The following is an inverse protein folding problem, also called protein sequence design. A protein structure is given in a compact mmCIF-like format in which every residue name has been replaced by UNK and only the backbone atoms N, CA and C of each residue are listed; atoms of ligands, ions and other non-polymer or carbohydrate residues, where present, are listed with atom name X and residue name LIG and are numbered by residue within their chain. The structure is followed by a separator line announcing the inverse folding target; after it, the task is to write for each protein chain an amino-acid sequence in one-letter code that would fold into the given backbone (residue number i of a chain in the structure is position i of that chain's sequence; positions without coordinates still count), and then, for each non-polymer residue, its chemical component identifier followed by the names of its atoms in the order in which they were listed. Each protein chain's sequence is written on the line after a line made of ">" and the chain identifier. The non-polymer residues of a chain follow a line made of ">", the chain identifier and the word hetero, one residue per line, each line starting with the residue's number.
data_IF_356032551034
#
_entry.id   IF_356032551034
#
_cell.length_a   1.000
_cell.length_b   1.000
_cell.length_c   1.000
_cell.angle_alpha   90.00
_cell.angle_beta   90.00
_cell.angle_gamma   90.00
#
_symmetry.space_group_name_H-M   'P 1'
#
loop_
_entity.id
_entity.type
_entity.pdbx_description
1 polymer ?
#
# COMPACT_ATOMS: atom_id res chain seq x y z
N UNK A 1 24.30 -13.60 -4.62
CA UNK A 1 24.28 -13.09 -5.97
C UNK A 1 22.74 -13.63 -6.77
N UNK A 2 22.40 -12.77 -7.43
CA UNK A 2 21.10 -12.91 -8.23
C UNK A 2 21.28 -14.51 -9.46
N UNK A 3 20.28 -15.07 -9.39
CA UNK A 3 19.93 -16.46 -10.14
C UNK A 3 18.62 -16.18 -9.99
N UNK A 4 18.81 -16.64 -11.89
CA UNK A 4 17.16 -16.66 -12.59
C UNK A 4 16.60 -18.46 -12.61
N UNK A 5 15.43 -18.75 -12.00
CA UNK A 5 15.19 -19.74 -11.96
C UNK A 5 13.78 -20.11 -12.51
N UNK A 6 14.33 -21.04 -13.84
CA UNK A 6 13.83 -21.08 -14.90
C UNK A 6 13.38 -23.34 -14.59
N UNK A 7 13.94 -23.56 -13.44
CA UNK A 7 13.57 -25.45 -13.12
C UNK A 7 12.16 -25.69 -13.14
N UNK A 8 10.64 -24.93 -12.83
CA UNK A 8 9.57 -24.81 -12.81
C UNK A 8 9.44 -25.35 -13.86
N UNK A 9 10.13 -25.35 -15.14
CA UNK A 9 9.55 -26.01 -16.56
C UNK A 9 9.91 -27.08 -17.28
N UNK A 10 10.90 -27.51 -16.39
CA UNK A 10 11.27 -29.61 -15.94
C UNK A 10 10.45 -30.39 -15.49
N UNK A 11 10.20 -31.06 -16.09
CA UNK A 11 9.70 -32.45 -15.75
C UNK A 11 10.40 -33.75 -14.95
N UNK A 12 10.40 -33.35 -13.56
CA UNK A 12 10.97 -34.31 -12.63
C UNK A 12 10.35 -36.00 -12.35
N UNK A 13 10.85 -36.77 -12.19
CA UNK A 13 10.62 -37.81 -11.83
C UNK A 13 9.22 -38.36 -11.05
N UNK A 14 9.08 -37.34 -10.18
CA UNK A 14 8.13 -37.36 -9.09
C UNK A 14 7.32 -35.97 -9.25
N UNK A 15 7.70 -35.66 -10.67
CA UNK A 15 6.06 -34.51 -11.26
C UNK A 15 5.07 -34.41 -10.89
N UNK A 16 4.03 -33.77 -10.64
CA UNK A 16 2.42 -33.46 -10.58
C UNK A 16 2.24 -34.10 -11.75
N UNK A 17 2.96 -34.29 -13.04
CA UNK A 17 2.73 -34.72 -14.20
C UNK A 17 2.92 -36.20 -14.19
N UNK A 18 3.84 -36.91 -13.87
CA UNK A 18 4.23 -38.47 -14.17
C UNK A 18 3.14 -38.62 -12.99
N UNK A 19 2.59 -38.36 -11.88
CA UNK A 19 2.13 -39.08 -10.69
C UNK A 19 0.91 -38.63 -11.23
N UNK A 20 0.14 -38.18 -11.85
CA UNK A 20 -1.54 -37.63 -12.03
C UNK A 20 -1.52 -38.59 -13.14
N UNK A 21 -2.82 -39.29 -13.05
CA UNK A 21 -3.56 -40.03 -14.61
C UNK A 21 -4.51 -38.92 -15.65
N UNK A 22 -4.14 -39.19 -16.64
CA UNK A 22 -4.55 -38.24 -17.88
C UNK A 22 -5.47 -37.07 -17.43
N UNK A 23 -7.05 -38.15 -17.24
CA UNK A 23 -7.72 -37.57 -16.72
C UNK A 23 -7.91 -36.53 -15.64
N UNK A 24 -6.91 -36.42 -14.56
CA UNK A 24 -6.32 -35.46 -12.96
C UNK A 24 -5.64 -34.68 -13.66
N UNK A 25 -4.92 -34.77 -14.94
CA UNK A 25 -4.27 -33.52 -15.30
C UNK A 25 -4.77 -32.60 -16.21
N UNK A 26 -6.14 -33.13 -17.17
CA UNK A 26 -6.85 -32.72 -17.94
C UNK A 26 -7.38 -31.37 -16.89
N UNK A 27 -8.33 -32.08 -15.39
CA UNK A 27 -9.10 -31.21 -14.58
C UNK A 27 -8.00 -30.53 -14.27
N UNK A 28 -6.54 -30.72 -13.65
CA UNK A 28 -5.74 -29.61 -13.11
C UNK A 28 -5.61 -28.57 -13.96
N UNK A 29 -5.74 -28.57 -15.52
CA UNK A 29 -5.40 -27.82 -16.18
C UNK A 29 -6.96 -26.68 -16.47
N UNK A 30 -7.58 -27.05 -15.94
CA UNK A 30 -8.84 -26.10 -16.27
C UNK A 30 -9.32 -25.59 -14.60
N UNK A 31 -8.20 -25.80 -13.70
CA UNK A 31 -8.19 -24.88 -12.31
C UNK A 31 -7.65 -23.64 -12.71
N UNK A 32 -8.17 -22.95 -11.61
CA UNK A 32 -7.55 -20.95 -11.76
C UNK A 32 -6.42 -21.45 -11.27
N UNK A 33 -6.03 -22.16 -10.21
CA UNK A 33 -4.20 -22.23 -10.17
C UNK A 33 -3.39 -22.46 -11.41
N UNK A 34 -3.66 -23.46 -12.28
CA UNK A 34 -3.20 -23.75 -13.79
C UNK A 34 -3.27 -22.25 -14.49
N UNK A 35 -4.36 -22.08 -14.78
CA UNK A 35 -4.50 -20.92 -15.44
C UNK A 35 -3.75 -19.25 -14.43
N UNK A 36 -3.46 -19.25 -13.33
CA UNK A 36 -2.60 -18.62 -12.36
C UNK A 36 -1.07 -18.48 -12.76
N UNK A 37 -0.94 -20.21 -12.95
CA UNK A 37 0.76 -20.49 -13.19
C UNK A 37 0.65 -19.85 -14.81
N UNK A 38 0.09 -20.25 -15.94
CA UNK A 38 0.47 -20.49 -16.73
C UNK A 38 -0.04 -18.64 -17.68
N UNK A 39 -0.54 -17.83 -16.64
CA UNK A 39 -0.70 -16.46 -17.09
C UNK A 39 -0.35 -15.66 -16.57
N UNK A 40 0.07 -15.64 -15.10
CA UNK A 40 0.88 -14.83 -14.12
C UNK A 40 1.84 -15.29 -13.63
N UNK A 41 2.28 -16.56 -13.54
CA UNK A 41 3.49 -16.99 -13.12
C UNK A 41 4.73 -17.12 -13.84
N UNK A 42 4.45 -17.90 -14.77
CA UNK A 42 5.53 -17.88 -15.92
C UNK A 42 5.83 -16.06 -16.98
N UNK A 43 4.81 -15.52 -16.32
CA UNK A 43 5.20 -14.26 -17.12
C UNK A 43 5.79 -13.21 -15.80
N UNK A 44 6.29 -13.40 -14.97
CA UNK A 44 6.92 -12.47 -13.67
C UNK A 44 8.60 -12.40 -14.34
N UNK A 45 8.62 -11.79 -14.32
CA UNK A 45 10.06 -11.31 -14.78
C UNK A 45 11.13 -10.85 -13.90
N UNK A 46 11.74 -12.06 -13.05
CA UNK A 46 12.59 -12.23 -11.96
C UNK A 46 14.06 -11.03 -12.43
N UNK A 47 13.90 -10.73 -13.67
CA UNK A 47 15.44 -9.75 -13.51
C UNK A 47 14.84 -8.35 -13.08
N UNK A 48 13.83 -7.85 -13.02
CA UNK A 48 13.42 -6.83 -12.81
C UNK A 48 13.84 -6.72 -11.21
N UNK A 49 14.11 -7.58 -10.40
CA UNK A 49 14.36 -7.79 -9.06
C UNK A 49 15.89 -7.78 -8.74
N UNK A 50 16.78 -8.17 -9.52
CA UNK A 50 18.27 -8.13 -9.68
C UNK A 50 18.89 -7.20 -9.38
N UNK A 51 17.89 -5.98 -9.10
CA UNK A 51 19.06 -4.76 -8.49
C UNK A 51 18.83 -4.70 -6.75
N UNK A 52 17.94 -5.81 -6.16
CA UNK A 52 17.96 -6.16 -4.84
C UNK A 52 19.01 -6.99 -4.25
N UNK A 53 19.99 -7.51 -5.38
CA UNK A 53 20.81 -8.70 -4.82
C UNK A 53 21.96 -7.98 -4.74
N UNK A 54 23.30 -8.38 -4.28
CA UNK A 54 24.75 -8.08 -4.47
C UNK A 54 25.01 -9.06 -5.67
N UNK A 55 26.16 -8.28 -6.03
CA UNK A 55 27.14 -8.67 -7.01
C UNK A 55 28.49 -9.62 -6.56
N UNK A 56 28.16 -9.46 -5.59
CA UNK A 56 29.56 -10.27 -4.84
C UNK A 56 29.49 -12.01 -4.55
N UNK A 57 29.84 -12.76 -5.20
CA UNK A 57 30.16 -14.02 -4.56
C UNK A 57 28.98 -14.87 -3.54
N UNK A 58 28.37 -15.27 -3.46
CA UNK A 58 27.01 -15.23 -2.47
C UNK A 58 26.50 -16.79 -2.50
N UNK A 59 25.93 -17.41 -1.58
CA UNK A 59 24.37 -18.63 -1.87
C UNK A 59 24.02 -17.54 -2.80
N UNK A 60 23.21 -18.56 -4.06
CA UNK A 60 22.11 -18.20 -4.54
C UNK A 60 20.71 -17.97 -3.73
N UNK A 61 20.24 -16.92 -4.89
CA UNK A 61 18.82 -16.55 -4.18
C UNK A 61 17.94 -17.30 -4.04
N UNK A 62 16.70 -17.62 -2.94
CA UNK A 62 15.64 -18.74 -3.61
C UNK A 62 14.39 -17.87 -4.93
N UNK A 63 14.19 -18.65 -5.09
CA UNK A 63 13.75 -18.28 -6.51
C UNK A 63 12.59 -16.99 -6.30
N UNK A 64 13.26 -16.08 -7.03
CA UNK A 64 12.01 -14.52 -6.89
C UNK A 64 10.40 -14.71 -7.91
N UNK A 65 10.19 -15.54 -8.43
CA UNK A 65 9.08 -15.93 -9.54
C UNK A 65 8.31 -16.37 -7.90
N UNK A 66 9.05 -17.65 -7.56
CA UNK A 66 8.29 -18.44 -6.38
C UNK A 66 7.77 -17.54 -5.24
N UNK A 67 9.03 -16.56 -4.74
CA UNK A 67 8.09 -15.57 -3.89
C UNK A 67 7.15 -15.00 -4.13
N UNK A 68 7.61 -13.68 -5.31
CA UNK A 68 6.47 -13.38 -5.79
C UNK A 68 4.73 -13.96 -6.10
N UNK A 69 5.04 -14.92 -6.97
CA UNK A 69 4.34 -16.17 -7.15
C UNK A 69 3.17 -16.65 -5.58
N UNK A 70 4.12 -16.57 -4.88
CA UNK A 70 3.23 -16.98 -3.42
C UNK A 70 2.49 -15.74 -3.16
N UNK A 71 3.05 -14.92 -2.57
CA UNK A 71 2.78 -13.23 -2.69
C UNK A 71 1.13 -13.26 -3.03
N UNK A 72 1.34 -13.25 -4.43
CA UNK A 72 -0.04 -12.80 -5.43
C UNK A 72 -0.86 -13.90 -5.03
N UNK A 73 -0.55 -14.75 -4.91
CA UNK A 73 -1.64 -16.28 -4.50
C UNK A 73 -1.97 -16.40 -3.20
N UNK A 74 -1.35 -15.82 -2.44
CA UNK A 74 -1.88 -16.11 -1.32
C UNK A 74 -3.32 -14.56 -1.44
N UNK A 75 -2.48 -13.19 -1.65
CA UNK A 75 -3.97 -12.01 -2.01
C UNK A 75 -4.96 -12.79 -2.81
N UNK A 76 -5.07 -13.46 -3.90
CA UNK A 76 -5.95 -13.69 -4.77
C UNK A 76 -6.95 -14.72 -3.78
N UNK A 77 -6.29 -15.73 -2.70
CA UNK A 77 -7.10 -16.95 -2.08
C UNK A 77 -7.56 -16.16 -1.18
N UNK A 78 -6.99 -14.75 -0.51
CA UNK A 78 -7.29 -14.43 0.82
C UNK A 78 -7.22 -15.15 1.88
N UNK A 79 -5.47 -15.96 1.60
CA UNK A 79 -5.23 -16.47 2.42
C UNK A 79 -4.32 -15.75 3.89
N UNK A 80 -4.23 -15.95 5.04
CA UNK A 80 -3.23 -15.44 5.65
C UNK A 80 -1.77 -16.17 5.46
N UNK A 81 -0.74 -15.63 5.95
CA UNK A 81 0.43 -16.31 6.03
C UNK A 81 0.56 -17.14 5.98
N UNK A 82 -0.04 -17.91 7.38
CA UNK A 82 -0.14 -19.38 7.76
C UNK A 82 -0.38 -19.98 6.89
N UNK A 83 -1.68 -20.13 6.40
CA UNK A 83 -2.60 -20.79 5.20
C UNK A 83 -1.75 -21.16 4.18
N UNK A 84 -1.28 -19.92 3.74
CA UNK A 84 -0.49 -19.75 3.02
C UNK A 84 0.50 -20.93 2.50
N UNK A 85 1.25 -21.14 3.87
CA UNK A 85 2.85 -21.67 3.77
C UNK A 85 2.44 -23.54 4.27
N UNK A 86 1.03 -23.36 4.60
CA UNK A 86 0.21 -25.03 4.66
C UNK A 86 -0.24 -25.57 3.48
N UNK A 87 -1.08 -24.90 2.83
CA UNK A 87 -1.12 -24.81 1.33
C UNK A 87 0.28 -25.47 0.74
N UNK A 88 1.08 -24.83 0.29
CA UNK A 88 2.32 -24.58 -0.62
C UNK A 88 2.62 -26.02 0.00
N UNK A 89 3.09 -26.52 1.62
CA UNK A 89 3.22 -27.72 2.01
C UNK A 89 2.41 -29.02 1.52
N UNK A 90 1.24 -28.71 1.32
CA UNK A 90 0.47 -29.87 1.39
C UNK A 90 -0.78 -30.14 0.16
N UNK A 91 -0.89 -29.03 -0.42
CA UNK A 91 -2.23 -28.40 -1.62
C UNK A 91 -1.09 -28.20 -2.96
N UNK A 92 -1.65 -29.67 -4.00
CA UNK A 92 -0.62 -29.73 -5.20
C UNK A 92 -1.32 -28.49 -5.89
N UNK A 93 -2.58 -27.98 -6.29
CA UNK A 93 -2.76 -26.81 -6.58
C UNK A 93 -2.14 -25.81 -6.18
N UNK A 94 -2.13 -25.06 -4.95
CA UNK A 94 -1.36 -24.27 -4.48
C UNK A 94 0.03 -24.59 -5.12
N UNK A 95 0.53 -25.32 -5.18
CA UNK A 95 2.09 -26.26 -5.56
C UNK A 95 2.18 -25.59 -6.80
N UNK A 96 1.74 -26.40 -7.91
CA UNK A 96 1.28 -26.33 -9.15
C UNK A 96 1.17 -24.55 -9.72
N UNK A 97 0.51 -24.00 -8.79
CA UNK A 97 0.22 -21.96 -9.01
C UNK A 97 1.39 -21.47 -8.90
N UNK A 98 2.53 -22.00 -8.02
CA UNK A 98 3.69 -21.30 -8.11
C UNK A 98 4.96 -22.15 -8.64
N UNK A 99 4.64 -22.67 -9.48
CA UNK A 99 5.84 -23.45 -10.19
C UNK A 99 6.49 -24.86 -9.32
N UNK A 100 5.99 -25.33 -7.83
CA UNK A 100 6.57 -26.59 -7.60
C UNK A 100 6.03 -27.55 -8.05
N UNK A 101 6.16 -27.94 -9.12
CA UNK A 101 5.27 -29.14 -9.74
C UNK A 101 6.24 -30.32 -9.20
N UNK A 102 7.01 -30.62 -8.91
CA UNK A 102 7.75 -31.77 -8.72
C UNK A 102 7.16 -31.83 -6.74
N UNK A 103 7.09 -33.28 -6.68
CA UNK A 103 6.88 -33.49 -5.36
C UNK A 103 7.89 -33.16 -3.99
N UNK A 104 9.18 -33.11 -4.31
CA UNK A 104 10.73 -32.83 -3.25
C UNK A 104 10.63 -31.08 -3.77
N UNK A 105 9.94 -30.45 -4.50
CA UNK A 105 10.10 -29.48 -4.25
C UNK A 105 9.96 -28.51 -2.98
N UNK A 106 10.94 -27.50 -2.37
CA UNK A 106 10.78 -26.80 -1.65
C UNK A 106 10.17 -25.27 -1.44
N UNK A 107 9.03 -24.60 -1.10
CA UNK A 107 8.46 -23.95 -1.07
C UNK A 107 9.16 -22.74 -0.26
N UNK A 108 9.64 -21.46 -0.61
CA UNK A 108 10.39 -20.54 -0.40
C UNK A 108 10.20 -20.36 1.25
N UNK A 109 10.53 -20.20 2.03
CA UNK A 109 10.71 -20.30 3.79
C UNK A 109 10.01 -19.11 3.77
N UNK A 110 8.84 -18.82 4.67
CA UNK A 110 7.95 -17.31 5.27
C UNK A 110 9.18 -16.51 5.98
N UNK A 111 10.12 -16.41 6.31
CA UNK A 111 11.14 -15.55 7.02
C UNK A 111 11.92 -15.13 5.36
N UNK A 112 12.13 -16.30 4.43
CA UNK A 112 12.96 -15.85 3.30
C UNK A 112 11.77 -14.43 2.53
N UNK A 113 10.66 -14.88 2.10
CA UNK A 113 9.55 -14.39 1.66
C UNK A 113 9.38 -12.65 2.48
N UNK A 114 9.18 -12.51 3.64
CA UNK A 114 9.36 -11.28 4.58
C UNK A 114 11.03 -10.39 4.79
N UNK A 115 11.58 -10.82 4.35
CA UNK A 115 12.96 -10.29 3.94
C UNK A 115 13.22 -9.53 2.71
N UNK A 116 12.60 -10.87 1.45
CA UNK A 116 12.26 -9.98 -0.02
C UNK A 116 11.24 -8.59 0.40
N UNK A 117 10.61 -8.89 0.99
CA UNK A 117 9.36 -7.27 1.13
C UNK A 117 9.93 -6.51 1.45
N UNK A 118 10.98 -6.57 2.52
CA UNK A 118 11.82 -5.28 3.58
C UNK A 118 12.92 -4.94 2.51
N UNK A 119 13.09 -6.09 1.43
CA UNK A 119 14.36 -5.10 0.65
C UNK A 119 13.21 -4.38 -0.65
N UNK A 120 12.33 -4.89 -1.19
CA UNK A 120 11.66 -4.28 -2.01
C UNK A 120 11.55 -2.74 -1.68
N UNK A 121 10.52 -2.16 -0.11
CA UNK A 121 10.47 -1.42 0.91
C UNK A 121 11.78 -0.60 0.70
N UNK A 122 12.88 -0.86 0.90
CA UNK A 122 14.07 -0.24 1.51
C UNK A 122 14.55 0.25 -0.08
N UNK A 123 14.43 -0.36 -1.39
CA UNK A 123 15.03 -0.38 -2.25
C UNK A 123 13.58 0.90 -2.77
N UNK A 124 12.83 0.33 -3.02
CA UNK A 124 11.33 2.03 -3.63
C UNK A 124 11.73 2.80 -2.73
N UNK A 125 12.03 2.88 -1.26
CA UNK A 125 11.90 4.71 -0.55
C UNK A 125 13.50 5.22 -0.95
N UNK A 126 14.34 3.91 -0.84
CA UNK A 126 15.57 5.40 -1.35
C UNK A 126 15.41 5.94 -3.02
N UNK A 127 14.38 5.03 -3.98
CA UNK A 127 14.22 5.62 -5.04
C UNK A 127 13.18 6.90 -4.93
N UNK A 128 12.28 6.56 -4.30
CA UNK A 128 10.72 7.60 -4.16
C UNK A 128 10.66 9.37 -4.55
N UNK A 129 12.03 9.64 -4.21
CA UNK A 129 12.30 11.05 -4.80
C UNK A 129 12.42 11.05 -6.45
N UNK A 130 12.26 9.92 -6.85
CA UNK A 130 12.69 10.04 -8.45
C UNK A 130 11.07 9.99 -9.36
N UNK A 131 10.79 11.38 -9.70
CA UNK A 131 9.05 11.21 -10.86
C UNK A 131 8.57 9.93 -10.87
N UNK A 132 9.68 9.43 -11.86
CA UNK A 132 10.29 8.56 -12.64
C UNK A 132 9.70 7.22 -12.18
N UNK A 133 10.42 7.16 -11.19
CA UNK A 133 10.30 5.62 -10.90
C UNK A 133 8.81 5.10 -9.91
N UNK A 134 8.45 4.05 -10.29
CA UNK A 134 7.09 3.46 -9.91
C UNK A 134 6.75 2.21 -9.02
N UNK A 135 8.38 1.83 -8.72
CA UNK A 135 7.93 0.78 -7.38
C UNK A 135 8.17 -0.43 -8.72
N UNK A 136 9.07 -1.35 -8.18
CA UNK A 136 9.14 -2.53 -8.44
C UNK A 136 8.21 -3.48 -8.60
N UNK A 137 7.02 -3.73 -7.61
CA UNK A 137 5.70 -4.00 -7.53
C UNK A 137 4.70 -3.65 -8.90
N UNK A 138 4.62 -2.57 -8.99
CA UNK A 138 4.21 -1.85 -9.81
C UNK A 138 4.66 -2.18 -11.41
N UNK A 139 6.12 -1.68 -11.42
CA UNK A 139 6.67 -2.29 -12.90
C UNK A 139 6.00 -3.92 -13.41
N UNK A 140 6.35 -4.84 -12.64
CA UNK A 140 6.20 -5.71 -12.82
C UNK A 140 4.33 -6.58 -13.01
N UNK A 141 3.89 -5.57 -12.31
CA UNK A 141 2.53 -5.56 -12.88
C UNK A 141 1.61 -4.75 -14.17
N UNK A 142 2.78 -3.82 -14.29
CA UNK A 142 2.30 -3.43 -15.83
C UNK A 142 2.79 -3.73 -17.17
N UNK A 143 4.32 -4.74 -16.58
CA UNK A 143 4.87 -5.97 -17.28
C UNK A 143 4.28 -6.97 -17.70
N UNK A 144 3.04 -7.89 -16.76
CA UNK A 144 2.45 -8.89 -16.74
C UNK A 144 1.00 -7.90 -17.75
N UNK A 145 0.68 -7.09 -17.48
CA UNK A 145 -0.58 -6.78 -18.13
C UNK A 145 -0.54 -5.71 -19.52
N UNK A 146 0.59 -5.65 -19.81
CA UNK A 146 1.03 -5.02 -21.12
C UNK A 146 1.41 -6.54 -22.20
N UNK A 147 2.08 -7.29 -21.45
CA UNK A 147 1.99 -8.63 -22.13
C UNK A 147 0.30 -9.57 -22.54
N UNK A 148 -0.91 -9.43 -21.43
CA UNK A 148 -2.19 -9.80 -21.52
C UNK A 148 -2.26 -8.91 -22.38
N UNK A 149 -2.46 -7.90 -22.47
CA UNK A 149 -3.12 -6.68 -23.32
C UNK A 149 -2.60 -7.37 -24.91
N UNK A 150 -1.55 -7.41 -25.15
CA UNK A 150 -0.54 -7.86 -26.06
C UNK A 150 -1.43 -9.34 -26.85
N UNK A 151 -1.63 -10.22 -25.86
CA UNK A 151 -1.65 -11.74 -26.42
C UNK A 151 -3.46 -11.56 -26.53
N UNK A 152 -3.95 -11.13 -25.69
CA UNK A 152 -5.53 -10.92 -25.46
C UNK A 152 -6.11 -9.75 -27.06
N UNK A 153 -5.40 -9.18 -27.36
CA UNK A 153 -6.09 -8.02 -28.43
C UNK A 153 -7.09 -7.56 -27.86
N UNK A 154 -7.39 -6.95 -26.08
CA UNK A 154 -8.44 -6.61 -25.53
C UNK A 154 -8.19 -5.12 -25.70
N UNK A 155 -9.32 -4.46 -26.51
CA UNK A 155 -9.04 -3.02 -27.10
C UNK A 155 -8.81 -1.83 -26.10
N UNK A 156 -8.14 -0.97 -25.90
CA UNK A 156 -7.94 -0.08 -24.56
C UNK A 156 -8.54 1.21 -25.20
N UNK A 157 -9.67 1.74 -26.23
CA UNK A 157 -10.23 2.64 -26.75
C UNK A 157 -11.30 3.02 -25.60
N UNK A 158 -12.15 2.22 -25.03
CA UNK A 158 -12.90 2.43 -23.81
C UNK A 158 -12.14 2.35 -22.62
N UNK A 159 -11.74 3.00 -21.45
CA UNK A 159 -11.40 2.45 -20.36
C UNK A 159 -12.78 2.87 -19.00
N UNK A 160 -12.67 2.17 -17.71
CA UNK A 160 -13.35 2.32 -16.57
C UNK A 160 -12.05 3.10 -15.66
N UNK A 161 -12.67 4.16 -15.18
CA UNK A 161 -11.83 4.34 -13.59
C UNK A 161 -13.27 4.30 -12.73
N UNK A 162 -12.50 3.67 -11.53
CA UNK A 162 -13.21 3.85 -10.38
C UNK A 162 -12.31 3.67 -9.20
N UNK A 163 -12.47 4.30 -7.97
CA UNK A 163 -12.22 4.56 -6.83
C UNK A 163 -12.76 3.67 -5.71
N UNK A 164 -11.94 3.01 -4.42
CA UNK A 164 -11.87 2.36 -4.00
C UNK A 164 -11.24 2.86 -2.80
N UNK A 165 -11.97 2.98 -1.34
CA UNK A 165 -11.25 3.71 0.23
C UNK A 165 -10.28 2.41 0.11
N UNK A 166 -8.90 2.94 0.44
CA UNK A 166 -8.10 2.07 1.34
C UNK A 166 -7.75 2.11 2.98
N UNK A 167 -8.59 1.95 4.09
CA UNK A 167 -8.74 2.14 5.45
C UNK A 167 -7.23 1.83 5.58
N UNK A 168 -6.20 2.55 6.04
CA UNK A 168 -4.92 2.26 6.19
C UNK A 168 -4.79 1.31 7.97
N UNK A 169 -4.43 0.65 8.14
CA UNK A 169 -4.30 -0.61 9.14
C UNK A 169 -3.33 0.43 10.06
N UNK A 170 -4.14 1.55 10.46
CA UNK A 170 -3.24 2.53 11.42
C UNK A 170 -4.21 2.36 12.81
N UNK A 171 -3.64 2.52 13.56
CA UNK A 171 -4.21 2.90 14.89
C UNK A 171 -4.98 4.58 14.89
N UNK A 172 -6.27 4.21 15.35
CA UNK A 172 -6.92 5.45 15.27
C UNK A 172 -6.42 6.51 16.55
N UNK A 173 -6.01 7.26 16.39
CA UNK A 173 -5.77 8.26 17.64
C UNK A 173 -7.11 9.23 17.87
N UNK A 174 -6.91 9.75 18.91
CA UNK A 174 -7.53 10.69 19.59
C UNK A 174 -6.86 12.21 19.71
N UNK A 175 -7.10 13.54 19.32
CA UNK A 175 -6.22 14.52 19.43
C UNK A 175 -5.21 14.55 20.94
N UNK A 176 -5.34 14.10 22.03
CA UNK A 176 -4.60 14.19 22.86
C UNK A 176 -3.40 12.65 22.60
N UNK A 177 -4.28 12.03 22.42
CA UNK A 177 -3.25 10.78 22.24
C UNK A 177 -2.14 11.17 21.14
N UNK A 178 -2.67 11.44 20.32
CA UNK A 178 -2.00 12.00 18.98
C UNK A 178 -0.53 12.92 19.21
N UNK A 179 -0.43 14.10 20.36
CA UNK A 179 -0.17 15.07 20.88
C UNK A 179 0.87 14.20 21.47
N UNK A 180 0.44 12.95 22.44
CA UNK A 180 1.17 11.98 23.30
C UNK A 180 1.92 11.13 22.20
N UNK A 181 1.65 10.89 21.47
CA UNK A 181 2.56 10.04 20.29
C UNK A 181 3.32 10.74 19.72
N UNK A 182 2.69 12.08 19.29
CA UNK A 182 4.62 13.06 19.56
C UNK A 182 5.38 13.09 20.23
N UNK A 183 5.29 13.59 21.50
CA UNK A 183 6.48 13.29 22.56
C UNK A 183 6.97 12.40 22.31
N UNK A 184 6.34 11.07 22.63
CA UNK A 184 6.92 9.48 22.40
C UNK A 184 7.96 9.14 21.65
N UNK A 185 7.41 10.15 20.30
CA UNK A 185 8.63 9.85 19.12
C UNK A 185 9.86 10.64 19.23
N UNK A 186 9.31 11.99 19.73
CA UNK A 186 10.41 12.93 19.50
C UNK A 186 11.40 12.32 20.71
N UNK A 187 11.06 11.93 21.72
CA UNK A 187 12.20 11.04 22.74
C UNK A 187 12.54 10.41 22.32
N UNK A 188 12.11 9.51 20.94
CA UNK A 188 13.24 8.69 20.47
C UNK A 188 14.41 9.11 20.17
N UNK A 189 14.22 10.21 19.74
CA UNK A 189 15.18 10.70 18.43
C UNK A 189 16.05 11.83 19.47
N UNK A 190 15.79 12.29 20.87
CA UNK A 190 16.99 13.23 21.59
C UNK A 190 17.97 12.22 21.81
N UNK A 191 18.83 13.24 22.21
CA UNK A 191 20.47 13.15 22.18
C UNK A 191 20.38 12.41 23.80
N UNK A 192 20.92 11.60 24.42
CA UNK A 192 21.04 11.49 26.02
C UNK A 192 21.16 13.20 26.56
N UNK A 193 21.73 14.59 26.89
CA UNK A 193 21.56 15.24 27.14
C UNK A 193 20.49 15.78 27.04
N UNK A 194 19.71 15.77 26.18
CA UNK A 194 18.37 16.35 25.87
C UNK A 194 17.23 15.55 26.78
N UNK A 195 17.47 14.28 26.57
CA UNK A 195 16.48 13.47 27.51
C UNK A 195 17.22 13.36 29.12
N UNK A 196 18.33 13.81 29.28
CA UNK A 196 18.34 14.14 30.87
C UNK A 196 17.88 15.47 31.11
N UNK A 197 17.86 16.48 30.20
CA UNK A 197 17.24 17.29 30.80
C UNK A 197 15.44 18.05 30.26
N UNK A 198 14.76 17.18 29.75
CA UNK A 198 13.60 16.96 29.65
C UNK A 198 12.96 15.37 30.64
N UNK A 199 13.66 14.85 31.31
CA UNK A 199 13.34 13.89 31.47
C UNK A 199 11.95 13.73 32.50
N UNK A 200 12.50 14.74 33.45
CA UNK A 200 11.28 14.95 34.58
C UNK A 200 10.32 15.49 34.03
N UNK A 201 9.91 16.34 33.31
CA UNK A 201 9.01 17.20 32.47
C UNK A 201 7.76 16.20 31.42
N UNK A 202 8.75 15.15 31.05
CA UNK A 202 8.10 14.19 30.07
C UNK A 202 8.17 12.47 30.68
N UNK A 203 8.07 12.51 31.94
CA UNK A 203 8.06 11.31 32.17
C UNK A 203 6.45 10.95 32.48
N UNK A 204 5.68 11.60 32.57
CA UNK A 204 4.35 11.72 32.41
C UNK A 204 3.33 10.71 30.90
N UNK A 205 4.22 10.98 30.21
CA UNK A 205 3.71 11.06 28.80
C UNK A 205 4.68 10.08 27.98
N UNK A 206 6.18 9.42 28.70
CA UNK A 206 6.87 8.68 27.65
C UNK A 206 6.77 7.15 28.65
N UNK A 207 6.31 7.16 29.93
CA UNK A 207 6.46 5.76 30.66
C UNK A 207 5.57 4.76 30.08
N UNK A 208 4.25 4.56 29.68
CA UNK A 208 3.03 3.93 29.21
C UNK A 208 2.65 4.31 27.75
N UNK A 209 1.83 3.07 27.14
CA UNK A 209 0.96 3.80 25.93
C UNK A 209 0.59 4.91 26.15
N UNK A 210 0.29 5.94 24.77
CA UNK A 210 -0.49 7.23 24.66
C UNK A 210 -2.11 6.67 25.09
N UNK A 211 -2.66 5.51 25.03
CA UNK A 211 -4.22 5.07 25.54
C UNK A 211 -4.25 4.81 26.91
N UNK A 212 -3.13 4.24 27.12
CA UNK A 212 -3.18 4.29 28.81
C UNK A 212 -3.32 5.57 29.37
N UNK A 213 -2.37 6.66 29.42
CA UNK A 213 -2.53 8.00 29.38
C UNK A 213 -3.59 8.53 30.21
N UNK A 214 -4.62 8.45 29.13
CA UNK A 214 -5.67 8.51 28.66
C UNK A 214 -7.40 8.02 29.81
N UNK A 215 -6.46 6.84 30.13
CA UNK A 215 -7.70 5.94 30.56
C UNK A 215 -7.24 6.00 32.25
N UNK A 216 -6.03 6.47 32.53
CA UNK A 216 -5.95 6.92 34.07
C UNK A 216 -6.41 8.31 34.52
N UNK A 217 -6.37 9.28 33.53
CA UNK A 217 -6.91 10.52 33.42
C UNK A 217 -8.92 10.66 34.51
N UNK A 218 -8.37 11.22 35.28
CA UNK A 218 -9.65 11.62 35.86
C UNK A 218 -10.37 12.70 35.57
N UNK A 219 -11.59 12.38 35.14
CA UNK A 219 -12.35 13.75 34.03
C UNK A 219 -12.11 14.97 34.97
N UNK A 220 -12.38 14.85 35.89
CA UNK A 220 -12.49 16.45 36.74
C UNK A 220 -10.72 16.99 36.42
N UNK A 221 -9.82 16.32 35.94
CA UNK A 221 -8.33 16.48 35.94
C UNK A 221 -8.17 16.67 34.51
N UNK A 222 -8.96 16.50 33.73
CA UNK A 222 -8.52 16.46 31.94
C UNK A 222 -8.31 17.92 31.58
N UNK A 223 -9.26 18.91 31.97
CA UNK A 223 -9.08 20.31 31.36
C UNK A 223 -7.34 20.98 31.55
N UNK A 224 -6.97 20.61 33.50
CA UNK A 224 -5.60 20.90 33.43
C UNK A 224 -4.56 20.04 32.93
N UNK A 225 -4.61 19.11 32.69
CA UNK A 225 -3.93 17.96 31.97
C UNK A 225 -3.43 18.14 30.81
N UNK A 226 -4.63 19.11 29.62
CA UNK A 226 -4.88 19.51 28.51
C UNK A 226 -4.13 20.91 28.29
N UNK A 227 -4.34 21.57 29.14
CA UNK A 227 -3.47 22.79 29.34
C UNK A 227 -1.84 22.37 29.33
N UNK A 228 -1.81 21.92 30.40
CA UNK A 228 -0.27 21.29 30.83
C UNK A 228 0.38 20.58 29.55
N UNK A 229 -0.22 19.33 29.50
CA UNK A 229 0.25 18.87 27.91
C UNK A 229 0.52 19.95 26.73
N UNK A 230 -0.25 20.95 26.29
CA UNK A 230 -0.27 21.77 25.18
C UNK A 230 1.38 22.89 25.41
N UNK A 231 1.15 23.05 26.72
CA UNK A 231 2.46 24.13 27.10
C UNK A 231 3.78 23.15 27.04
N UNK A 232 3.92 21.96 27.86
CA UNK A 232 4.84 21.17 27.52
C UNK A 232 5.46 21.33 25.78
N UNK A 233 4.34 20.98 24.51
CA UNK A 233 4.24 20.29 23.47
C UNK A 233 5.38 21.83 22.84
N UNK A 234 4.46 23.20 23.48
CA UNK A 234 4.73 24.23 22.52
C UNK A 234 5.92 24.95 22.73
N UNK A 235 6.72 24.42 24.59
CA UNK A 235 8.09 24.32 24.97
C UNK A 235 8.74 23.61 24.19
N UNK A 236 8.62 22.20 24.18
CA UNK A 236 9.91 21.30 23.06
C UNK A 236 9.52 21.96 21.77
N UNK A 237 8.38 22.31 20.97
CA UNK A 237 8.63 22.85 20.07
C UNK A 237 9.69 23.95 19.48
N UNK A 238 9.43 25.03 20.45
CA UNK A 238 10.18 26.14 20.59
C UNK A 238 11.42 25.82 20.70
N UNK A 239 11.58 24.88 21.83
CA UNK A 239 13.64 25.73 22.27
C UNK A 239 14.13 23.77 21.34
N UNK A 240 13.60 22.59 20.56
CA UNK A 240 14.29 21.93 20.18
C UNK A 240 14.00 22.14 18.54
N UNK A 241 13.33 22.79 17.71
CA UNK A 241 13.19 23.01 16.82
C UNK A 241 14.42 23.38 16.27
N UNK A 242 15.54 24.34 16.81
CA UNK A 242 17.00 24.93 16.30
C UNK A 242 18.03 23.71 16.12
N UNK A 243 17.97 22.43 16.96
CA UNK A 243 18.82 21.73 16.72
C UNK A 243 18.04 20.21 15.89
N UNK A 244 16.77 19.49 15.72
CA UNK A 244 16.04 18.76 15.47
C UNK A 244 14.86 18.87 14.02
N UNK A 245 14.88 20.38 14.15
CA UNK A 245 14.13 20.82 13.00
C UNK A 245 14.42 20.21 11.65
N UNK A 246 15.53 19.80 11.44
CA UNK A 246 15.87 19.05 10.42
C UNK A 246 15.42 17.28 9.92
N UNK A 247 15.31 16.60 11.18
CA UNK A 247 14.98 15.60 11.62
C UNK A 247 13.50 14.96 11.07
N UNK A 248 13.44 14.02 10.19
CA UNK A 248 12.49 13.77 9.40
C UNK A 248 10.50 13.29 10.60
N UNK A 249 11.39 13.07 12.00
CA UNK A 249 10.45 12.67 13.19
C UNK A 249 9.93 14.06 13.20
N UNK A 250 10.87 14.85 14.10
CA UNK A 250 10.83 16.49 14.23
C UNK A 250 9.82 17.08 13.30
N UNK A 251 9.79 16.85 12.13
CA UNK A 251 9.81 17.62 10.83
C UNK A 251 8.02 17.57 10.75
N UNK A 252 7.83 15.86 10.32
CA UNK A 252 6.68 15.49 9.67
C UNK A 252 5.79 15.07 10.23
N UNK A 253 6.62 14.71 11.71
CA UNK A 253 5.76 14.33 12.70
C UNK A 253 5.17 15.06 14.18
N UNK A 254 6.39 15.51 14.52
CA UNK A 254 5.80 16.18 15.56
C UNK A 254 5.69 18.26 15.69
N UNK A 255 6.33 18.60 14.49
CA UNK A 255 6.15 19.70 14.27
C UNK A 255 5.04 19.67 13.28
N UNK A 256 4.84 18.97 12.32
CA UNK A 256 3.13 19.05 11.61
C UNK A 256 2.29 18.70 12.79
N UNK A 257 2.07 18.40 13.44
CA UNK A 257 0.86 18.00 14.79
C UNK A 257 0.94 19.20 15.49
N UNK A 258 1.88 20.17 15.99
CA UNK A 258 2.09 21.36 16.31
C UNK A 258 1.13 21.98 15.47
N UNK A 259 1.53 22.18 14.59
CA UNK A 259 0.92 23.57 13.56
C UNK A 259 -0.44 23.08 13.15
N UNK A 260 -1.24 21.61 13.23
CA UNK A 260 -2.01 21.33 12.63
C UNK A 260 -3.02 21.05 13.79
N UNK A 261 -2.64 21.07 15.27
CA UNK A 261 -3.67 20.97 16.16
C UNK A 261 -3.44 22.14 17.17
N UNK A 262 -2.70 22.62 17.07
CA UNK A 262 -2.52 23.72 18.15
C UNK A 262 -2.74 25.27 17.82
N UNK A 263 -3.00 26.18 18.39
CA UNK A 263 -3.38 27.66 18.34
C UNK A 263 -2.84 28.18 19.27
N UNK A 264 -1.99 29.37 19.16
CA UNK A 264 -1.40 30.17 20.26
C UNK A 264 -2.22 31.84 20.05
N UNK A 265 -2.96 32.20 20.54
CA UNK A 265 -3.90 33.38 20.39
C UNK A 265 -3.78 33.87 21.78
N UNK A 266 -3.08 35.24 21.36
CA UNK A 266 -2.92 36.30 22.75
C UNK A 266 -1.98 35.76 24.20
N UNK A 267 -1.07 34.61 23.63
CA UNK A 267 -0.02 34.31 24.48
C UNK A 267 -1.18 32.80 25.20
N UNK A 268 -2.62 32.91 24.84
CA UNK A 268 -2.78 31.59 25.63
C UNK A 268 -2.91 30.39 24.04
N UNK A 269 -2.47 29.24 24.49
CA UNK A 269 -2.37 28.09 23.89
C UNK A 269 -3.50 27.49 24.22
N UNK A 270 -4.33 26.67 23.02
CA UNK A 270 -5.33 26.07 23.43
C UNK A 270 -5.46 25.14 21.68
N UNK A 271 -5.94 24.14 21.62
CA UNK A 271 -6.35 22.84 20.63
C UNK A 271 -7.20 23.76 19.96
N UNK A 272 -6.96 23.80 17.96
CA UNK A 272 -8.22 24.25 16.92
C UNK A 272 -8.96 23.74 17.08
N UNK A 273 -10.26 24.56 16.92
CA UNK A 273 -11.64 23.77 16.85
C UNK A 273 -11.16 22.75 15.70
N UNK A 274 -12.51 21.55 15.77
CA UNK A 274 -12.55 20.24 15.00
C UNK A 274 -12.77 20.83 13.56
N UNK A 275 -13.65 21.99 13.59
CA UNK A 275 -13.55 22.61 12.15
C UNK A 275 -12.72 23.32 11.43
N UNK A 276 -11.53 23.51 12.14
CA UNK A 276 -10.15 24.20 11.31
C UNK A 276 -9.29 23.48 11.04
N UNK A 277 -9.50 21.78 11.43
CA UNK A 277 -8.34 20.91 11.03
C UNK A 277 -8.55 20.22 9.66
N UNK A 278 -8.04 20.67 8.98
CA UNK A 278 -7.98 20.43 7.00
C UNK A 278 -7.66 18.96 7.32
N UNK A 279 -8.71 17.87 6.01
CA UNK A 279 -8.68 16.96 6.08
C UNK A 279 -7.10 16.35 5.83
N UNK A 280 -6.32 16.58 5.21
CA UNK A 280 -5.15 16.23 5.12
C UNK A 280 -4.36 16.26 6.21
N UNK A 281 -4.60 17.01 7.31
CA UNK A 281 -3.69 16.85 8.56
C UNK A 281 -3.45 15.19 9.05
N UNK A 282 -2.47 15.26 9.78
CA UNK A 282 -2.14 14.18 10.41
C UNK A 282 -2.71 13.31 11.23
N UNK A 283 -2.97 11.94 10.48
CA UNK A 283 -4.20 11.10 11.37
C UNK A 283 -3.47 9.83 11.99
N UNK A 284 -2.14 9.81 11.49
CA UNK A 284 -1.32 8.85 12.49
C UNK A 284 0.28 9.06 12.12
N UNK A 285 0.95 9.01 13.60
CA UNK A 285 2.72 9.08 13.45
C UNK A 285 3.44 7.87 12.33
N UNK A 286 2.52 6.46 12.12
CA UNK A 286 2.69 5.17 10.90
C UNK A 286 2.65 5.82 9.90
N UNK A 287 1.71 6.51 9.32
CA UNK A 287 1.15 6.67 8.24
C UNK A 287 1.45 8.08 7.97
N UNK A 288 2.12 8.93 7.83
CA UNK A 288 2.14 10.61 7.61
C UNK A 288 1.08 10.88 6.33
N UNK A 289 1.29 10.07 5.33
CA UNK A 289 0.34 10.47 4.13
C UNK A 289 -1.29 10.18 4.21
N UNK A 290 -1.69 9.10 5.61
CA UNK A 290 -3.05 8.85 5.41
C UNK A 290 -3.82 10.53 6.04
N UNK A 291 -5.01 10.40 4.80
CA UNK A 291 -5.97 11.46 5.40
C UNK A 291 -7.49 11.07 5.68
N UNK A 292 -8.11 12.34 6.00
CA UNK A 292 -9.25 11.91 6.42
C UNK A 292 -10.36 12.39 5.58
N UNK A 293 -11.44 11.86 5.27
CA UNK A 293 -12.63 11.97 4.30
C UNK A 293 -14.18 11.70 5.50
N UNK A 294 -14.86 12.31 5.10
CA UNK A 294 -16.61 11.73 5.63
C UNK A 294 -17.05 11.74 4.26
N UNK A 295 -17.81 10.52 4.28
CA UNK A 295 -18.50 10.21 3.36
C UNK A 295 -19.92 9.78 3.59
N UNK A 296 -21.07 10.35 3.31
CA UNK A 296 -22.38 10.30 3.85
C UNK A 296 -22.43 9.83 5.14
N UNK A 297 -21.70 10.28 6.11
CA UNK A 297 -21.65 9.94 7.91
C UNK A 297 -20.37 9.21 8.15
N UNK A 298 -19.93 8.59 7.14
CA UNK A 298 -18.97 7.29 7.46
C UNK A 298 -17.53 7.81 7.26
N UNK A 299 -16.88 7.58 8.13
CA UNK A 299 -15.13 8.52 8.59
C UNK A 299 -14.39 7.21 8.15
N UNK A 300 -13.57 7.90 6.65
CA UNK A 300 -13.02 6.97 6.58
C UNK A 300 -10.86 7.46 6.26
N UNK A 301 -10.07 6.66 7.18
CA UNK A 301 -8.62 6.96 7.22
C UNK A 301 -8.02 6.57 7.01
N UNK A 302 -6.97 7.11 5.56
CA UNK A 302 -6.18 6.27 5.19
C UNK A 302 -5.98 6.93 3.15
N UNK A 303 -6.19 5.66 2.48
CA UNK A 303 -6.04 6.31 1.36
C UNK A 303 -7.00 6.30 0.35
N UNK A 304 -6.78 6.52 -1.36
CA UNK A 304 -8.07 6.32 -2.35
C UNK A 304 -6.90 5.28 -3.47
N UNK A 305 -7.46 4.05 -3.73
CA UNK A 305 -7.06 3.17 -4.80
C UNK A 305 -7.63 3.86 -6.08
N UNK A 306 -7.30 4.30 -6.71
CA UNK A 306 -7.81 4.03 -8.46
C UNK A 306 -7.58 3.07 -8.90
N UNK A 307 -8.62 2.78 -9.57
CA UNK A 307 -7.93 1.71 -10.42
C UNK A 307 -8.92 1.99 -11.96
N UNK A 308 -7.75 1.62 -12.83
CA UNK A 308 -8.13 1.63 -14.28
C UNK A 308 -8.26 0.48 -15.22
N UNK A 309 -9.09 0.17 -15.54
CA UNK A 309 -9.41 -0.79 -16.59
C UNK A 309 -10.08 -0.91 -17.75
N UNK A 310 -10.05 -2.01 -18.82
CA UNK A 310 -10.05 -1.87 -20.11
C UNK A 310 -11.63 -1.70 -19.94
N UNK A 311 -12.97 -1.30 -21.21
CA UNK A 311 -13.88 -1.85 -21.21
C UNK A 311 -14.22 -2.29 -22.63
N UNK A 312 -14.11 -3.56 -22.77
CA UNK A 312 -14.33 -4.39 -24.69
C UNK A 312 -15.76 -4.62 -24.35
N UNK A 313 -16.42 -4.11 -25.26
CA UNK A 313 -17.77 -5.20 -25.31
C UNK A 313 -18.16 -6.36 -26.29
N UNK A 314 -16.94 -6.09 -27.27
CA UNK A 314 -16.76 -7.41 -27.76
C UNK A 314 -16.33 -8.73 -27.02
N UNK A 315 -15.39 -8.72 -26.30
CA UNK A 315 -14.63 -9.58 -25.23
C UNK A 315 -15.41 -9.32 -23.78
N UNK A 316 -15.76 -10.74 -23.62
CA UNK A 316 -16.42 -11.03 -22.24
C UNK A 316 -15.58 -10.94 -21.18
N UNK A 317 -13.62 -9.89 -21.06
CA UNK A 317 -13.05 -10.04 -20.37
C UNK A 317 -12.14 -8.51 -20.14
N UNK A 318 -12.29 -8.02 -18.84
CA UNK A 318 -11.70 -6.44 -18.61
C UNK A 318 -10.11 -6.92 -18.18
N UNK A 319 -9.56 -5.85 -18.74
CA UNK A 319 -7.88 -6.32 -17.60
C UNK A 319 -7.40 -4.80 -17.00
N UNK A 320 -7.25 -4.87 -15.50
CA UNK A 320 -7.12 -3.70 -15.00
C UNK A 320 -5.46 -2.80 -15.33
N UNK A 321 -5.44 -1.80 -15.89
CA UNK A 321 -4.42 -1.44 -16.64
C UNK A 321 -3.51 -0.29 -15.98
N UNK A 322 -4.11 0.28 -15.05
CA UNK A 322 -3.24 0.60 -13.85
C UNK A 322 -4.09 0.91 -12.40
N UNK A 323 -2.72 1.02 -11.82
CA UNK A 323 -3.57 0.96 -9.99
C UNK A 323 -2.80 1.81 -9.14
N UNK A 324 -3.43 3.11 -9.05
CA UNK A 324 -2.50 4.32 -8.06
C UNK A 324 -3.03 4.52 -6.90
N UNK A 325 -2.54 4.94 -5.84
CA UNK A 325 -2.77 5.20 -4.41
C UNK A 325 -2.71 6.98 -4.34
N UNK A 326 -3.89 7.36 -4.06
CA UNK A 326 -3.82 8.70 -3.50
C UNK A 326 -4.33 9.34 -2.55
N UNK A 327 -4.09 10.68 -1.89
CA UNK A 327 -4.74 10.97 -0.35
C UNK A 327 -5.99 10.78 -0.88
N UNK A 328 -7.48 10.42 0.44
CA UNK A 328 -8.24 9.94 0.13
C UNK A 328 -9.30 11.38 0.01
N UNK A 329 -8.35 12.57 0.68
CA UNK A 329 -9.40 13.85 0.06
C UNK A 329 -9.47 14.61 -1.03
N UNK A 330 -8.75 14.03 -1.99
CA UNK A 330 -9.09 14.46 -3.55
C UNK A 330 -9.79 13.74 -4.20
N UNK A 331 -10.30 14.56 -5.19
CA UNK A 331 -11.19 14.51 -6.22
C UNK A 331 -10.91 13.73 -7.55
N UNK A 332 -11.83 12.41 -7.33
CA UNK A 332 -11.37 11.84 -8.79
C UNK A 332 -11.20 12.23 -9.73
N UNK A 333 -12.29 13.81 -10.15
CA UNK A 333 -12.14 14.54 -11.53
C UNK A 333 -10.63 15.26 -11.21
N UNK A 334 -9.73 15.36 -10.28
CA UNK A 334 -8.56 16.22 -10.13
C UNK A 334 -7.54 14.95 -10.56
N UNK A 335 -7.45 13.52 -9.98
CA UNK A 335 -6.59 12.62 -10.65
C UNK A 335 -6.58 12.06 -11.84
N UNK A 336 -8.47 12.29 -12.36
CA UNK A 336 -8.64 11.90 -13.85
C UNK A 336 -7.74 12.99 -14.97
N UNK A 337 -7.99 14.59 -14.33
CA UNK A 337 -7.15 15.77 -15.07
C UNK A 337 -5.45 15.20 -15.42
N UNK A 338 -5.00 14.76 -14.37
CA UNK A 338 -3.36 14.36 -14.55
C UNK A 338 -3.07 12.96 -15.28
N UNK A 339 -3.84 12.53 -15.53
CA UNK A 339 -4.06 11.43 -16.14
C UNK A 339 -4.59 11.36 -17.54
N UNK A 340 -4.94 12.07 -17.72
CA UNK A 340 -5.59 12.42 -19.28
C UNK A 340 -4.85 12.18 -20.48
N UNK A 341 -3.65 12.83 -20.58
CA UNK A 341 -2.40 12.77 -21.50
C UNK A 341 -1.55 11.40 -21.60
N UNK A 342 -1.83 10.45 -20.04
CA UNK A 342 -0.93 9.09 -20.31
C UNK A 342 -2.45 8.52 -20.99
N UNK A 343 -3.31 8.90 -20.49
CA UNK A 343 -4.24 7.63 -21.29
C UNK A 343 -4.29 7.55 -22.74
N UNK A 344 -5.08 9.08 -23.23
CA UNK A 344 -4.86 9.45 -24.39
C UNK A 344 -3.57 8.54 -25.31
N UNK A 345 -1.93 8.61 -24.65
CA UNK A 345 -0.88 8.00 -25.32
C UNK A 345 -1.31 6.34 -25.69
N UNK A 346 -1.88 5.69 -24.82
CA UNK A 346 -1.86 4.92 -24.61
C UNK A 346 -2.90 4.09 -25.36
N UNK A 347 -3.54 4.79 -26.67
CA UNK A 347 -4.56 4.74 -27.20
C UNK A 347 -6.21 5.13 -26.40
N UNK A 348 -6.39 5.55 -25.24
CA UNK A 348 -7.98 5.61 -24.65
C UNK A 348 -8.49 6.88 -25.59
N UNK A 349 -9.85 6.65 -25.62
CA UNK A 349 -10.90 7.55 -26.36
C UNK A 349 -11.59 8.16 -25.78
N UNK A 350 -11.75 7.26 -25.19
CA UNK A 350 -13.68 7.23 -23.95
C UNK A 350 -13.10 7.00 -22.66
N UNK A 351 -13.51 7.66 -21.51
CA UNK A 351 -13.31 7.33 -20.02
C UNK A 351 -14.63 6.86 -19.93
N UNK A 352 -14.91 5.89 -18.85
CA UNK A 352 -16.52 5.21 -17.76
C UNK A 352 -16.09 5.79 -16.73
N UNK A 353 -16.64 6.68 -15.82
CA UNK A 353 -16.26 7.09 -14.47
C UNK A 353 -17.90 6.50 -14.01
N UNK A 354 -18.17 6.29 -13.03
CA UNK A 354 -19.28 6.12 -11.87
C UNK A 354 -20.86 6.18 -13.11
N UNK A 355 -19.73 5.33 -13.88
CA UNK A 355 -21.63 4.62 -15.21
C UNK A 355 -21.70 5.43 -16.15
N UNK A 356 -21.33 7.34 -16.21
CA UNK A 356 -21.50 7.87 -17.27
C UNK A 356 -19.96 7.80 -18.23
N UNK A 357 -20.18 7.68 -19.65
CA UNK A 357 -19.35 7.95 -20.54
C UNK A 357 -19.17 8.98 -21.18
N UNK A 358 -17.17 9.39 -21.10
CA UNK A 358 -16.79 10.51 -21.19
C UNK A 358 -15.92 10.14 -22.55
N UNK A 359 -15.77 10.94 -23.75
CA UNK A 359 -15.19 10.94 -25.16
C UNK A 359 -13.82 11.90 -24.63
N UNK A 360 -12.61 11.53 -24.56
CA UNK A 360 -11.60 12.27 -25.20
C UNK A 360 -11.24 12.97 -26.00
N UNK A 361 -11.80 14.49 -25.96
CA UNK A 361 -11.26 15.58 -26.92
C UNK A 361 -9.75 16.00 -26.66
N UNK A 362 -9.08 15.93 -28.12
CA UNK A 362 -7.63 16.44 -27.52
C UNK A 362 -7.88 17.89 -27.37
N UNK A 363 -8.10 18.10 -26.72
CA UNK A 363 -7.56 19.63 -26.15
C UNK A 363 -8.34 20.09 -24.51
N UNK A 364 -8.36 20.59 -23.88
CA UNK A 364 -8.60 21.39 -22.78
C UNK A 364 -9.77 21.60 -22.26
N UNK A 365 -10.23 20.88 -21.90
CA UNK A 365 -11.93 20.58 -21.53
C UNK A 365 -12.28 20.63 -20.29
N UNK A 366 -12.71 21.25 -19.59
CA UNK A 366 -12.68 20.84 -18.04
C UNK A 366 -14.06 20.14 -17.79
N UNK A 367 -14.11 19.22 -17.32
CA UNK A 367 -15.56 17.77 -17.03
C UNK A 367 -15.70 18.42 -15.68
N UNK A 368 -16.99 18.32 -15.04
CA UNK A 368 -17.98 18.84 -14.17
C UNK A 368 -18.59 17.18 -13.80
N UNK A 369 -17.78 16.75 -12.89
CA UNK A 369 -18.83 15.78 -11.83
C UNK A 369 -19.85 15.65 -10.99
N UNK A 370 -20.78 15.21 -11.22
CA UNK A 370 -22.01 14.71 -9.42
C UNK A 370 -21.89 13.11 -9.46
N UNK A 371 -21.82 13.24 -8.07
CA UNK A 371 -21.81 11.71 -7.50
C UNK A 371 -23.03 10.93 -7.56
N UNK A 372 -23.14 9.51 -7.79
CA UNK A 372 -23.83 8.16 -7.02
C UNK A 372 -22.56 7.08 -6.95
N UNK A 373 -22.93 6.47 -6.01
CA UNK A 373 -21.89 4.98 -6.16
C UNK A 373 -23.08 4.04 -5.22
N UNK A 374 -23.39 3.16 -6.23
CA UNK A 374 -24.12 1.96 -4.96
C UNK A 374 -23.72 0.55 -5.97
N UNK A 375 -23.59 -0.71 -5.31
CA UNK A 375 -22.95 -2.17 -5.89
C UNK A 375 -21.95 -1.86 -7.04
N UNK A 376 -20.52 -2.46 -6.13
CA UNK A 376 -19.57 -3.70 -6.65
C UNK A 376 -19.45 -4.08 -5.65
N UNK A 377 -20.52 -5.72 -5.26
CA UNK A 377 -20.34 -6.66 -4.79
C UNK A 377 -20.40 -8.45 -5.34
N UNK A 378 -20.29 -8.35 -6.74
CA UNK A 378 -20.44 -9.56 -7.47
C UNK A 378 -19.39 -9.64 -8.95
N UNK A 379 -18.79 -8.69 -9.02
CA UNK A 379 -17.42 -9.44 -10.25
C UNK A 379 -15.97 -9.71 -9.67
N UNK A 380 -15.55 -11.08 -10.03
CA UNK A 380 -14.78 -11.51 -9.82
C UNK A 380 -13.50 -10.74 -10.04
N UNK A 381 -12.60 -9.67 -9.14
CA UNK A 381 -11.65 -9.06 -10.07
C UNK A 381 -10.43 -9.63 -9.14
N UNK A 382 -9.69 -9.39 -9.84
CA UNK A 382 -7.77 -10.39 -9.41
C UNK A 382 -7.59 -8.60 -8.83
N UNK A 383 -8.05 -8.26 -7.71
CA UNK A 383 -6.98 -7.70 -6.97
C UNK A 383 -5.77 -7.38 -6.52
N UNK A 384 -4.53 -7.36 -7.01
CA UNK A 384 -3.94 -7.04 -6.25
C UNK A 384 -3.57 -6.34 -5.20
N UNK A 385 -3.84 -6.81 -3.86
CA UNK A 385 -3.91 -5.74 -2.75
C UNK A 385 -2.40 -5.60 -2.40
N UNK A 386 -2.62 -4.29 -1.75
CA UNK A 386 -1.50 -3.24 -1.91
C UNK A 386 -0.73 -4.02 -0.50
N UNK A 387 0.51 -3.73 -0.35
CA UNK A 387 1.41 -3.95 0.26
C UNK A 387 1.79 -2.48 1.14
#
# INVERSE_FOLDING_TARGET
>A
MFQKYDNHRQTGLSSVEMLLSEKRLEKLRRTAEWAFYSEVFCRIDEEMFEVLYSDKPSRPNAPVNQIIGAIILKEMKKWTWRELFDHLAFDILARCAIGLQDMSDEAPAMSTVFRFLGYIQKYDAAHAKDEAYTGLMKRLFLSITEDALSRTGISQEKIRIDSTFLDSNIRRYGRIQLLIEGIQRLWRILDEADKETHRELLAPYIKEDSGHFLYTLEEAEAPRSEERLLTVYTGLYTTLKKTYGKDPVFKDVYGRIFHEQIEIDGGKIKLKKPSEIASGSLQSPDDTKATYRNKNGEKHQGHLAQITETVDTEKDLSLITDVAITANNKDDAQYLAGKIGEYTEKGARKIRNRGQLFPLKSSKSCIIFSSHIDSLQNSGIMCFGSL
#
